data_IF_440356886178
#
_entry.id   IF_440356886178
#
_cell.length_a   1.000
_cell.length_b   1.000
_cell.length_c   1.000
_cell.angle_alpha   90.00
_cell.angle_beta   90.00
_cell.angle_gamma   90.00
#
_symmetry.space_group_name_H-M   'P 1'
#
loop_
_entity.id
_entity.type
_entity.pdbx_description
1 polymer ?
#
# COMPACT_ATOMS: atom_id res chain seq x y z
N UNK A 1 -9.97 -20.80 -15.65
CA UNK A 1 -9.68 -21.96 -15.01
C UNK A 1 -11.20 -23.16 -15.31
N UNK A 2 -10.80 -24.34 -15.01
CA UNK A 2 -12.07 -24.72 -14.42
C UNK A 2 -11.36 -26.10 -13.52
N UNK A 3 -12.49 -26.59 -12.61
CA UNK A 3 -11.50 -27.71 -11.99
C UNK A 3 -12.77 -28.66 -11.34
N UNK A 4 -12.17 -29.74 -11.15
CA UNK A 4 -13.07 -30.86 -10.51
C UNK A 4 -13.84 -30.33 -9.45
N UNK A 5 -15.21 -31.20 -9.11
CA UNK A 5 -15.78 -31.65 -8.16
C UNK A 5 -14.41 -31.67 -6.92
N UNK A 6 -15.20 -30.81 -5.73
CA UNK A 6 -14.26 -31.16 -4.76
C UNK A 6 -13.15 -30.69 -4.86
N UNK A 7 -12.54 -29.77 -5.25
CA UNK A 7 -11.61 -28.52 -5.55
C UNK A 7 -11.42 -27.60 -4.21
N UNK A 8 -10.13 -27.38 -3.82
CA UNK A 8 -10.15 -26.09 -3.13
C UNK A 8 -9.04 -25.48 -3.13
N UNK A 9 -8.68 -24.47 -2.21
CA UNK A 9 -7.61 -23.35 -2.72
C UNK A 9 -6.20 -23.74 -2.69
N UNK A 10 -6.09 -24.92 -2.04
CA UNK A 10 -4.59 -26.12 -2.50
C UNK A 10 -4.58 -26.24 -3.86
N UNK A 11 -5.61 -27.26 -3.86
CA UNK A 11 -5.93 -27.44 -5.34
C UNK A 11 -5.54 -25.91 -6.48
N UNK A 12 -6.43 -25.21 -6.93
CA UNK A 12 -6.24 -23.93 -7.48
C UNK A 12 -4.91 -23.81 -7.61
N UNK A 13 -3.75 -23.23 -6.05
CA UNK A 13 -2.35 -22.41 -5.85
C UNK A 13 -1.32 -24.37 -6.39
N UNK A 14 -1.79 -25.32 -6.38
CA UNK A 14 -0.71 -26.78 -6.74
C UNK A 14 -1.22 -26.38 -7.96
N UNK A 15 -2.25 -26.46 -9.11
CA UNK A 15 -2.41 -26.21 -10.38
C UNK A 15 -1.86 -24.94 -11.41
N UNK A 16 -1.90 -23.68 -9.95
CA UNK A 16 -1.32 -22.53 -10.77
C UNK A 16 -0.06 -22.53 -10.61
N UNK A 17 0.75 -23.66 -9.51
CA UNK A 17 2.43 -23.64 -9.57
C UNK A 17 2.72 -24.13 -10.74
N UNK A 18 1.61 -25.50 -10.83
CA UNK A 18 2.26 -26.58 -12.00
C UNK A 18 2.56 -25.51 -13.29
N UNK A 19 1.62 -24.44 -13.49
CA UNK A 19 1.05 -23.62 -14.78
C UNK A 19 2.41 -22.82 -14.91
N UNK A 20 3.24 -22.29 -14.08
CA UNK A 20 4.37 -21.46 -14.07
C UNK A 20 5.53 -22.15 -13.76
N UNK A 21 5.25 -23.46 -13.73
CA UNK A 21 6.54 -24.09 -13.98
C UNK A 21 6.96 -24.61 -15.10
N UNK A 22 5.65 -24.86 -15.94
CA UNK A 22 5.70 -25.66 -17.47
C UNK A 22 6.14 -24.20 -18.18
N UNK A 23 5.68 -22.95 -18.09
CA UNK A 23 5.85 -21.80 -18.34
C UNK A 23 6.89 -21.16 -17.99
N UNK A 24 8.23 -21.97 -17.41
CA UNK A 24 9.46 -20.98 -16.94
C UNK A 24 9.44 -19.84 -16.00
N UNK A 25 8.42 -19.58 -15.57
CA UNK A 25 8.18 -18.57 -14.71
C UNK A 25 7.88 -18.73 -13.47
N UNK A 26 8.50 -20.16 -12.76
CA UNK A 26 8.33 -20.28 -11.11
C UNK A 26 9.80 -20.02 -10.52
N UNK A 27 9.67 -18.95 -10.15
CA UNK A 27 10.65 -19.59 -8.69
C UNK A 27 10.31 -18.96 -7.18
N UNK A 28 11.08 -19.49 -6.65
CA UNK A 28 11.18 -20.36 -5.59
C UNK A 28 11.86 -18.96 -4.95
N UNK A 29 11.64 -18.37 -3.34
CA UNK A 29 12.27 -17.40 -2.52
C UNK A 29 13.20 -17.53 -1.99
N UNK A 30 14.12 -19.05 -2.19
CA UNK A 30 15.36 -19.09 -2.30
C UNK A 30 16.07 -18.89 -3.01
N UNK A 31 15.54 -19.27 -4.91
CA UNK A 31 16.25 -18.35 -5.85
C UNK A 31 16.36 -17.11 -6.22
N UNK A 32 15.11 -16.27 -5.56
CA UNK A 32 15.16 -14.98 -5.45
C UNK A 32 15.93 -14.14 -4.61
N UNK A 33 15.84 -14.92 -3.46
CA UNK A 33 17.02 -14.44 -1.89
C UNK A 33 18.35 -14.53 -2.41
N UNK A 34 18.66 -15.26 -3.58
CA UNK A 34 20.23 -14.57 -3.86
C UNK A 34 20.32 -13.06 -4.14
N UNK A 35 19.52 -12.70 -4.62
CA UNK A 35 19.53 -10.91 -4.59
C UNK A 35 19.71 -10.76 -3.42
N UNK A 36 20.61 -9.49 -2.82
CA UNK A 36 20.74 -8.91 -1.81
C UNK A 36 19.77 -8.07 -1.16
N UNK A 37 18.97 -7.04 -1.99
CA UNK A 37 17.73 -6.83 -1.86
C UNK A 37 16.52 -7.69 -0.85
N UNK A 38 16.64 -9.03 -2.03
CA UNK A 38 15.31 -9.79 -1.28
C UNK A 38 15.99 -10.43 0.03
N UNK A 39 17.46 -10.66 -0.05
CA UNK A 39 18.19 -11.53 1.54
C UNK A 39 17.33 -11.04 2.55
N UNK A 40 17.27 -9.46 2.27
CA UNK A 40 17.26 -8.55 3.69
C UNK A 40 15.71 -8.84 4.10
N UNK A 41 14.87 -9.40 2.96
CA UNK A 41 13.64 -9.60 3.49
C UNK A 41 13.41 -11.08 4.20
N UNK A 42 14.32 -11.89 4.25
CA UNK A 42 14.21 -13.31 4.41
C UNK A 42 14.43 -13.57 6.10
N UNK A 43 12.89 -13.95 6.44
CA UNK A 43 13.40 -13.61 8.33
C UNK A 43 13.12 -12.32 8.93
N UNK A 44 12.33 -11.31 7.94
CA UNK A 44 12.03 -9.83 8.38
C UNK A 44 10.76 -10.03 9.12
N UNK A 45 10.74 -9.46 10.41
CA UNK A 45 9.08 -8.96 10.17
C UNK A 45 8.97 -7.65 9.62
N UNK A 46 7.47 -8.17 9.11
CA UNK A 46 6.82 -7.24 8.57
C UNK A 46 6.07 -6.47 9.22
N UNK A 47 6.40 -5.02 9.17
CA UNK A 47 5.33 -4.28 9.78
C UNK A 47 4.90 -3.16 8.79
N UNK A 48 3.09 -3.42 9.54
CA UNK A 48 2.50 -2.38 8.55
C UNK A 48 2.45 -1.12 9.28
N UNK A 49 2.35 0.08 8.80
CA UNK A 49 1.91 1.60 9.53
C UNK A 49 1.74 2.35 8.74
N UNK A 50 0.90 3.21 9.20
CA UNK A 50 -0.14 4.20 8.43
C UNK A 50 0.53 5.73 8.95
N UNK A 51 0.94 6.67 8.47
CA UNK A 51 0.99 7.84 8.70
C UNK A 51 -0.51 9.11 8.97
N UNK A 52 -1.19 9.16 7.54
CA UNK A 52 -2.72 10.04 7.38
C UNK A 52 -3.36 8.68 7.63
N UNK A 53 -4.46 8.99 8.00
CA UNK A 53 -6.17 8.46 7.17
C UNK A 53 -6.59 9.40 7.52
N UNK A 54 -7.63 9.79 6.49
CA UNK A 54 -8.68 10.82 6.05
C UNK A 54 -9.84 10.06 5.27
N UNK A 55 -10.72 10.16 6.26
CA UNK A 55 -12.09 9.44 5.77
C UNK A 55 -13.20 10.56 4.98
N UNK A 56 -13.14 11.09 4.13
CA UNK A 56 -14.13 11.81 3.23
C UNK A 56 -15.32 11.67 3.77
N UNK A 57 -16.65 12.51 3.53
CA UNK A 57 -17.62 12.70 3.66
C UNK A 57 -18.48 11.73 2.47
N UNK A 58 -17.87 11.07 1.79
CA UNK A 58 -18.59 10.37 0.60
C UNK A 58 -18.01 9.05 0.45
N UNK A 59 -17.41 8.90 1.38
CA UNK A 59 -16.57 7.46 2.04
C UNK A 59 -18.23 6.70 2.58
N UNK A 60 -18.09 5.49 2.52
CA UNK A 60 -19.55 4.87 3.17
C UNK A 60 -18.43 4.86 5.08
N UNK A 61 -17.49 4.38 5.25
CA UNK A 61 -16.75 4.84 6.48
C UNK A 61 -16.54 5.63 7.39
N UNK A 62 -17.03 7.35 6.74
CA UNK A 62 -17.60 8.42 7.20
C UNK A 62 -18.07 8.19 8.50
N UNK A 63 -17.80 8.48 9.63
CA UNK A 63 -19.32 8.52 10.95
C UNK A 63 -18.72 9.89 10.80
N UNK A 64 -20.33 10.73 10.84
CA UNK A 64 -21.01 11.90 10.90
C UNK A 64 -20.98 12.55 12.51
N UNK A 65 -21.39 10.99 13.73
CA UNK A 65 -21.52 10.96 14.92
C UNK A 65 -20.21 11.38 15.54
N UNK A 66 -19.29 11.19 15.17
CA UNK A 66 -17.46 11.40 15.70
C UNK A 66 -16.91 11.61 14.34
N UNK A 67 -16.69 12.94 14.12
CA UNK A 67 -15.86 13.71 13.23
C UNK A 67 -14.29 13.53 13.48
N UNK A 68 -13.88 13.53 15.09
CA UNK A 68 -12.29 13.25 14.98
C UNK A 68 -12.22 11.90 15.04
N UNK A 69 -13.09 10.76 14.28
CA UNK A 69 -12.48 9.40 14.36
C UNK A 69 -12.06 9.43 12.40
N UNK A 70 -12.64 9.99 11.76
CA UNK A 70 -12.35 10.23 10.61
C UNK A 70 -10.90 10.87 9.65
N UNK A 71 -10.33 11.63 10.65
CA UNK A 71 -8.68 12.00 10.60
C UNK A 71 -7.79 11.24 11.81
N UNK A 72 -7.43 10.17 11.32
CA UNK A 72 -5.87 10.25 11.79
C UNK A 72 -4.52 10.21 11.68
N UNK A 73 -3.66 11.02 12.09
CA UNK A 73 -2.42 11.51 11.80
C UNK A 73 -1.65 10.97 12.76
N UNK A 74 -0.13 10.08 12.51
CA UNK A 74 0.85 9.92 13.03
C UNK A 74 2.27 10.47 12.37
N UNK A 75 2.59 11.80 12.88
CA UNK A 75 3.70 12.36 12.24
C UNK A 75 5.29 11.18 12.09
N UNK A 76 5.83 11.46 11.21
CA UNK A 76 7.25 10.76 10.58
C UNK A 76 7.66 10.50 11.96
N UNK A 77 7.74 11.88 12.47
CA UNK A 77 9.06 11.95 13.72
C UNK A 77 8.84 10.84 14.95
N UNK A 78 7.34 11.08 14.86
CA UNK A 78 6.69 9.35 15.73
C UNK A 78 7.64 7.65 15.84
N UNK A 79 6.97 7.50 14.22
CA UNK A 79 7.63 6.35 13.32
C UNK A 79 8.92 6.35 14.09
N UNK A 80 9.59 7.11 13.88
CA UNK A 80 11.04 7.19 13.57
C UNK A 80 11.66 6.56 15.08
N UNK A 81 10.64 7.20 16.00
CA UNK A 81 11.39 6.62 17.70
C UNK A 81 10.72 5.48 17.41
N UNK A 82 9.65 5.09 17.05
CA UNK A 82 9.11 3.95 17.55
C UNK A 82 10.46 2.43 16.59
N UNK A 83 10.73 2.89 15.15
CA UNK A 83 11.91 1.99 14.81
C UNK A 83 12.86 1.91 15.62
N UNK A 84 13.49 3.49 15.99
CA UNK A 84 14.71 3.39 17.18
C UNK A 84 13.96 2.69 18.33
N UNK A 85 13.03 2.19 18.51
CA UNK A 85 12.59 1.31 20.01
C UNK A 85 12.98 0.12 19.59
N UNK A 86 12.15 -0.25 18.03
CA UNK A 86 12.39 -2.08 17.77
C UNK A 86 13.76 -2.40 17.89
N UNK A 87 14.76 -0.99 17.70
CA UNK A 87 16.31 -1.44 17.41
C UNK A 87 17.00 -2.04 18.76
N UNK A 88 16.66 -0.81 19.34
CA UNK A 88 17.56 -0.67 20.34
C UNK A 88 17.02 -1.01 21.88
N UNK A 89 15.88 -0.80 22.44
CA UNK A 89 15.03 -1.57 23.39
C UNK A 89 14.66 -3.02 23.00
N UNK A 90 13.67 -3.35 21.94
CA UNK A 90 13.36 -4.79 21.51
C UNK A 90 14.33 -5.94 21.12
N UNK A 91 15.47 -5.07 20.56
CA UNK A 91 16.73 -5.74 20.44
C UNK A 91 16.34 -6.58 18.59
N UNK A 92 15.26 -6.32 17.96
CA UNK A 92 15.02 -6.67 16.69
C UNK A 92 15.92 -6.23 15.35
N UNK A 93 16.32 -7.53 14.84
CA UNK A 93 17.52 -7.42 13.69
C UNK A 93 17.22 -7.56 12.33
N UNK A 94 16.14 -7.95 12.24
CA UNK A 94 15.26 -7.81 11.33
C UNK A 94 14.11 -7.02 10.43
N UNK A 95 13.56 -6.32 9.87
CA UNK A 95 12.37 -5.51 9.63
C UNK A 95 11.92 -4.81 8.64
N UNK A 96 11.12 -5.16 7.98
CA UNK A 96 10.39 -4.91 6.85
C UNK A 96 9.48 -3.44 7.23
N UNK A 97 9.35 -2.07 7.22
CA UNK A 97 8.79 -1.26 7.88
C UNK A 97 7.89 -1.07 5.76
N UNK A 98 6.38 -1.60 5.76
CA UNK A 98 5.47 -1.25 4.82
C UNK A 98 4.50 0.12 5.34
N UNK A 99 4.92 1.60 4.82
CA UNK A 99 4.73 2.40 5.17
C UNK A 99 3.42 2.87 4.43
N UNK A 100 1.96 3.05 5.02
CA UNK A 100 0.44 3.93 3.81
C UNK A 100 0.66 5.11 4.43
N UNK A 101 -0.57 5.72 3.98
CA UNK A 101 -1.36 7.21 4.06
C UNK A 101 0.09 7.85 4.07
N UNK A 102 1.06 7.82 3.72
CA UNK A 102 2.46 8.34 3.38
C UNK A 102 2.32 10.01 2.67
N UNK A 103 1.38 10.11 1.68
CA UNK A 103 1.30 10.61 1.04
C UNK A 103 0.60 12.06 2.05
N UNK A 104 0.27 13.24 1.09
CA UNK A 104 -0.85 14.29 1.91
C UNK A 104 -1.94 14.14 1.61
N UNK A 105 -2.73 13.41 0.81
CA UNK A 105 -4.13 13.10 0.84
C UNK A 105 -4.61 12.08 1.71
N UNK A 106 -3.36 11.16 2.48
CA UNK A 106 -3.85 9.80 3.41
C UNK A 106 -3.75 8.43 2.36
N UNK A 107 -4.21 7.91 3.55
CA UNK A 107 -4.63 6.16 2.68
C UNK A 107 -5.62 6.13 1.96
N UNK A 108 -5.65 5.69 0.93
CA UNK A 108 -6.77 5.33 0.02
C UNK A 108 -7.63 6.58 -0.21
N UNK A 109 -6.80 8.00 -0.51
CA UNK A 109 -7.46 8.63 -0.94
C UNK A 109 -6.69 9.49 -2.13
N UNK A 110 -7.67 10.19 -3.24
CA UNK A 110 -6.94 11.09 -4.44
C UNK A 110 -6.05 10.37 -5.17
N UNK A 111 -5.61 8.88 -5.10
CA UNK A 111 -4.99 8.70 -6.14
C UNK A 111 -5.30 9.01 -7.67
N UNK A 112 -4.21 9.18 -8.83
CA UNK A 112 -2.93 9.60 -8.56
C UNK A 112 -2.53 10.77 -7.83
N UNK A 113 -3.10 11.48 -7.72
CA UNK A 113 -2.72 13.20 -6.87
C UNK A 113 -2.13 12.63 -5.29
N UNK A 114 -1.26 11.39 -5.28
CA UNK A 114 -0.70 11.04 -3.89
C UNK A 114 0.88 12.52 -3.33
N UNK A 115 1.12 12.96 -3.98
CA UNK A 115 2.23 13.53 -3.87
C UNK A 115 1.76 15.17 -3.22
N UNK A 116 2.34 15.56 -2.13
CA UNK A 116 3.85 15.47 -2.03
C UNK A 116 3.80 14.47 -0.21
N UNK A 117 4.79 14.20 0.12
CA UNK A 117 5.02 13.55 1.45
C UNK A 117 3.97 14.22 2.90
N UNK A 118 3.19 13.94 2.74
CA UNK A 118 2.44 14.00 3.71
C UNK A 118 2.95 15.42 4.70
N UNK A 119 2.03 16.40 4.71
CA UNK A 119 2.99 17.92 4.88
C UNK A 119 2.87 17.94 6.48
N UNK A 120 1.61 17.68 7.07
CA UNK A 120 1.00 17.98 8.62
C UNK A 120 1.66 16.95 9.23
N UNK A 121 1.86 15.68 9.11
CA UNK A 121 3.38 14.94 9.59
C UNK A 121 4.86 14.89 9.65
N UNK A 122 5.05 16.49 9.03
CA UNK A 122 6.74 16.63 9.07
C UNK A 122 6.90 16.44 7.26
N UNK A 123 6.21 16.29 6.16
CA UNK A 123 6.29 16.39 5.24
C UNK A 123 7.88 15.74 4.05
N UNK A 124 8.72 16.06 3.71
CA UNK A 124 9.44 15.04 2.46
C UNK A 124 10.84 14.98 3.75
N UNK A 125 10.94 15.80 4.72
CA UNK A 125 12.25 16.05 5.38
C UNK A 125 12.21 15.35 6.53
N UNK A 126 10.82 14.86 6.97
CA UNK A 126 10.10 13.72 8.08
C UNK A 126 10.57 12.66 7.50
N UNK A 127 9.81 12.19 6.16
CA UNK A 127 9.57 10.94 5.90
C UNK A 127 11.02 10.65 5.80
N UNK A 128 12.00 11.38 5.28
CA UNK A 128 13.45 11.28 4.73
C UNK A 128 14.51 10.86 6.21
N UNK A 129 14.02 11.57 7.14
CA UNK A 129 14.89 11.26 8.27
C UNK A 129 13.89 9.77 8.92
N UNK A 130 13.17 9.55 8.39
CA UNK A 130 12.50 7.72 9.22
C UNK A 130 13.15 6.93 8.30
N UNK A 131 13.00 7.45 6.61
CA UNK A 131 14.17 6.11 5.68
C UNK A 131 15.58 6.22 6.47
N UNK A 132 16.00 7.04 6.51
CA UNK A 132 17.27 7.58 6.65
C UNK A 132 17.40 6.04 7.98
N UNK A 133 16.96 6.60 9.25
CA UNK A 133 16.72 5.86 10.54
C UNK A 133 16.72 3.94 10.15
N UNK A 134 15.37 3.94 9.38
CA UNK A 134 14.93 2.33 9.11
C UNK A 134 16.43 1.86 8.26
N UNK A 135 17.24 2.91 7.56
CA UNK A 135 18.43 2.21 6.99
C UNK A 135 19.50 1.69 8.02
N UNK A 136 19.59 3.08 8.82
CA UNK A 136 20.92 3.08 9.84
C UNK A 136 20.94 1.70 11.17
N UNK A 137 19.43 1.54 11.15
CA UNK A 137 18.60 0.11 11.82
C UNK A 137 19.26 -1.24 10.82
N UNK A 138 19.46 -1.25 9.82
CA UNK A 138 19.89 -2.16 8.68
C UNK A 138 18.50 -3.05 8.47
N UNK A 139 17.21 -2.28 8.21
CA UNK A 139 16.12 -2.39 7.93
C UNK A 139 15.67 -2.44 6.72
N UNK A 140 14.83 -2.58 6.25
CA UNK A 140 13.89 -2.50 4.95
C UNK A 140 12.55 -1.66 4.65
N UNK A 141 13.12 -0.33 3.89
CA UNK A 141 11.49 0.32 4.19
C UNK A 141 10.84 0.19 2.35
N UNK A 142 9.85 0.32 2.38
CA UNK A 142 8.73 0.44 1.31
C UNK A 142 7.20 1.52 1.59
N UNK A 143 7.15 2.18 0.70
CA UNK A 143 6.09 2.66 0.75
C UNK A 143 4.72 2.13 -0.03
N UNK A 144 3.45 2.17 0.86
CA UNK A 144 2.44 1.22 0.37
C UNK A 144 1.74 2.33 -1.14
N UNK A 145 1.50 1.86 -2.17
CA UNK A 145 1.52 2.91 -3.89
C UNK A 145 0.11 1.87 -4.38
N UNK A 146 -0.67 2.40 -5.35
CA UNK A 146 -1.61 1.69 -5.91
C UNK A 146 -1.32 2.63 -7.24
N UNK A 147 -1.70 2.10 -8.46
CA UNK A 147 -1.96 2.34 -9.51
C UNK A 147 -3.54 1.87 -10.58
N UNK A 148 -4.10 1.90 -9.68
CA UNK A 148 -5.38 1.30 -9.83
C UNK A 148 -6.79 1.99 -9.88
N UNK A 149 -6.54 2.32 -9.15
CA UNK A 149 -7.49 3.15 -8.13
C UNK A 149 -7.31 4.61 -8.50
N UNK A 150 -8.49 5.19 -9.05
CA UNK A 150 -8.51 6.61 -9.64
C UNK A 150 -10.53 7.00 -8.65
N UNK A 151 -9.78 7.89 -8.12
CA UNK A 151 -10.62 8.92 -7.17
C UNK A 151 -11.11 9.77 -8.17
N UNK A 152 -12.34 9.87 -7.65
CA UNK A 152 -13.60 10.82 -8.76
C UNK A 152 -12.74 12.36 -8.36
N UNK A 153 -12.81 12.11 -6.84
CA UNK A 153 -12.07 13.92 -6.54
C UNK A 153 -10.28 14.34 -6.35
N UNK A 154 -10.17 13.20 -7.13
CA UNK A 154 -8.41 13.61 -7.81
C UNK A 154 -8.72 14.88 -8.55
N UNK A 155 -7.78 15.64 -7.90
CA UNK A 155 -7.53 17.05 -9.18
C UNK A 155 -7.37 16.87 -10.46
N UNK A 156 -6.65 15.65 -10.63
CA UNK A 156 -6.06 15.28 -12.27
C UNK A 156 -7.02 14.70 -12.57
N UNK A 157 -8.34 14.26 -12.35
CA UNK A 157 -9.48 13.44 -12.54
C UNK A 157 -9.71 13.96 -14.16
N UNK A 158 -9.87 12.55 -14.86
CA UNK A 158 -10.05 13.48 -16.60
C UNK A 158 -10.76 11.65 -16.99
N UNK A 159 -12.31 11.56 -17.42
CA UNK A 159 -12.97 10.84 -17.74
C UNK A 159 -12.03 10.11 -19.15
N UNK A 160 -11.65 10.64 -19.49
CA UNK A 160 -10.77 10.29 -21.01
C UNK A 160 -9.59 9.12 -20.37
N UNK A 161 -9.02 9.50 -19.24
CA UNK A 161 -7.85 8.66 -18.65
C UNK A 161 -8.85 7.47 -17.61
N UNK A 162 -10.01 7.36 -17.61
CA UNK A 162 -10.84 6.40 -16.95
C UNK A 162 -11.43 4.95 -18.05
N UNK A 163 -11.16 3.79 -17.32
CA UNK A 163 -11.66 2.58 -18.14
C UNK A 163 -13.55 2.98 -18.17
N UNK A 164 -13.52 2.91 -19.76
CA UNK A 164 -15.41 2.67 -20.14
C UNK A 164 -16.01 1.44 -20.63
N UNK A 165 -16.83 1.02 -19.97
CA UNK A 165 -17.79 -0.31 -20.23
C UNK A 165 -17.76 0.23 -21.66
N UNK A 166 -18.72 -0.97 -22.35
CA UNK A 166 -18.98 -1.37 -23.49
C UNK A 166 -20.42 -0.39 -23.53
N UNK A 167 -21.35 0.07 -23.14
CA UNK A 167 -21.80 1.35 -23.22
C UNK A 167 -21.66 2.30 -22.64
N UNK A 168 -20.15 2.79 -23.11
CA UNK A 168 -19.50 3.84 -22.56
C UNK A 168 -19.39 4.81 -20.98
N UNK A 169 -20.91 3.91 -20.24
CA UNK A 169 -20.12 4.39 -18.87
C UNK A 169 -18.71 3.93 -18.15
N UNK A 170 -18.44 4.94 -16.81
CA UNK A 170 -17.60 4.99 -16.18
C UNK A 170 -17.92 4.10 -15.58
N UNK A 171 -17.35 2.82 -14.68
CA UNK A 171 -17.67 1.97 -13.50
C UNK A 171 -17.65 2.47 -12.13
N UNK A 172 -18.23 2.38 -11.13
CA UNK A 172 -18.15 2.45 -10.12
C UNK A 172 -17.17 1.37 -9.23
N UNK A 173 -16.24 1.66 -9.03
CA UNK A 173 -15.08 0.41 -8.46
C UNK A 173 -15.11 -0.23 -6.96
N UNK A 174 -14.97 0.73 -6.53
CA UNK A 174 -14.70 1.04 -5.11
C UNK A 174 -15.44 2.35 -4.07
N UNK A 175 -15.31 2.33 -2.85
CA UNK A 175 -15.51 2.95 -2.07
C UNK A 175 -14.65 3.04 -1.21
N UNK A 176 -13.43 4.01 -0.81
CA UNK A 176 -12.48 3.98 0.04
C UNK A 176 -12.45 4.92 1.28
N UNK A 177 -11.32 5.52 1.85
CA UNK A 177 -11.38 6.52 2.33
C UNK A 177 -11.76 7.88 2.00
N UNK A 178 -11.35 7.65 0.59
CA UNK A 178 -11.40 9.23 -0.26
C UNK A 178 -12.55 9.16 -1.04
N UNK A 179 -13.90 7.65 -0.66
CA UNK A 179 -14.72 8.17 -1.21
C UNK A 179 -14.99 7.21 -2.08
N UNK A 180 -15.85 7.18 -3.66
CA UNK A 180 -15.75 6.52 -5.03
C UNK A 180 -14.33 6.72 -5.54
N UNK A 181 -14.54 5.65 -6.36
CA UNK A 181 -13.26 5.72 -7.39
C UNK A 181 -14.02 4.60 -8.20
N UNK A 182 -13.05 4.76 -9.52
CA UNK A 182 -12.71 4.10 -10.52
C UNK A 182 -11.45 3.40 -10.89
N UNK A 183 -11.42 2.62 -12.37
CA UNK A 183 -10.26 2.18 -12.83
C UNK A 183 -9.88 3.24 -13.68
N UNK A 184 -8.05 3.79 -13.43
CA UNK A 184 -7.05 4.26 -14.19
C UNK A 184 -7.23 3.32 -15.29
N UNK A 185 -7.22 4.35 -16.43
CA UNK A 185 -6.31 3.44 -17.40
C UNK A 185 -5.31 3.13 -17.71
N UNK A 186 -4.20 2.50 -17.82
CA UNK A 186 -2.50 2.06 -17.93
C UNK A 186 -2.48 2.19 -19.53
N UNK A 187 -2.88 2.57 -20.62
CA UNK A 187 -2.89 2.62 -21.84
C UNK A 187 -2.85 3.96 -22.52
#
# INVERSE_FOLDING_TARGET
YHFEKDCDYNTMCKFYRNYTKEQGTFHTLREKAARADVEKLVGSMFVHAGIKTLVQPESRFFDPEAPEKNNHLTPFAVRTKQIRNCYEKLGIKKLYLHLDGWGDPGYDNEHPDYLPACIEAGGWEGMKELCDTIHDCGYVFGTHDQYRDYYFRASTYDESSAIHLEDGSIPSHANWAGGNQTYLCAT
#
